data_IF_631903106852
#
_entry.id   IF_631903106852
#
_cell.length_a   1.000
_cell.length_b   1.000
_cell.length_c   1.000
_cell.angle_alpha   90.00
_cell.angle_beta   90.00
_cell.angle_gamma   90.00
#
_symmetry.space_group_name_H-M   'P 1'
#
loop_
_entity.id
_entity.type
_entity.pdbx_description
1 polymer ?
#
# COMPACT_ATOMS: atom_id res chain seq x y z
N UNK A 1 -10.73 52.54 -10.49
CA UNK A 1 -9.51 53.60 -10.24
C UNK A 1 -9.34 53.17 -8.92
N UNK A 2 -8.45 53.18 -8.17
CA UNK A 2 -7.02 53.27 -8.88
C UNK A 2 -5.48 52.59 -7.48
N UNK A 3 -5.58 51.09 -8.42
CA UNK A 3 -3.94 50.89 -8.15
C UNK A 3 -2.87 51.79 -9.33
N UNK A 4 -3.68 51.93 -10.38
CA UNK A 4 -2.49 52.74 -11.23
C UNK A 4 -2.32 54.15 -10.64
N UNK A 5 -2.71 54.28 -9.58
CA UNK A 5 -2.17 55.81 -9.19
C UNK A 5 -0.74 55.48 -7.99
N UNK A 6 -1.29 54.40 -7.51
CA UNK A 6 -0.02 54.03 -6.76
C UNK A 6 1.05 53.30 -7.24
N UNK A 7 1.19 52.78 -8.41
CA UNK A 7 2.08 52.73 -9.20
C UNK A 7 3.01 53.44 -9.90
N UNK A 8 2.03 54.40 -10.26
CA UNK A 8 2.65 55.98 -10.65
C UNK A 8 3.83 57.21 -10.02
N UNK A 9 3.61 56.63 -8.68
CA UNK A 9 4.72 57.72 -7.59
C UNK A 9 5.46 57.39 -7.02
N UNK A 10 5.91 56.02 -7.19
CA UNK A 10 7.81 55.63 -6.42
C UNK A 10 8.10 54.76 -7.35
N UNK A 11 9.34 54.74 -7.17
CA UNK A 11 10.77 54.55 -7.79
C UNK A 11 10.99 53.40 -7.62
N UNK A 12 10.86 51.95 -7.76
CA UNK A 12 10.77 50.98 -7.22
C UNK A 12 12.32 50.30 -7.18
N UNK A 13 13.23 50.67 -7.45
CA UNK A 13 14.75 50.33 -7.17
C UNK A 13 15.55 51.04 -5.78
N UNK A 14 14.59 51.05 -5.10
CA UNK A 14 15.26 51.47 -3.70
C UNK A 14 14.30 50.74 -2.90
N UNK A 15 13.62 50.20 -2.67
CA UNK A 15 12.81 49.59 -1.35
C UNK A 15 12.70 48.02 -1.61
N UNK A 16 12.70 46.80 -0.51
CA UNK A 16 12.67 45.38 -0.46
C UNK A 16 11.57 45.16 -0.22
N UNK A 17 10.25 46.14 -0.71
CA UNK A 17 9.10 45.69 -0.52
C UNK A 17 8.45 44.37 -1.58
N UNK A 18 7.97 43.16 -1.11
CA UNK A 18 7.28 42.48 -2.01
C UNK A 18 5.96 43.08 -2.87
N UNK A 19 6.20 43.47 -4.75
CA UNK A 19 5.57 43.85 -5.30
C UNK A 19 4.36 42.55 -5.42
N UNK A 20 3.17 42.44 -5.38
CA UNK A 20 2.19 41.80 -5.51
C UNK A 20 2.09 40.80 -6.68
N UNK A 21 3.17 40.41 -6.98
CA UNK A 21 3.27 39.59 -8.16
C UNK A 21 2.97 38.15 -7.48
N UNK A 22 1.76 37.01 -8.03
CA UNK A 22 2.07 35.73 -7.77
C UNK A 22 3.57 35.41 -7.85
N UNK A 23 3.79 34.26 -6.31
CA UNK A 23 5.25 33.90 -6.33
C UNK A 23 5.43 33.02 -7.70
N UNK A 24 6.71 32.93 -8.36
CA UNK A 24 6.91 31.94 -9.80
C UNK A 24 6.65 30.41 -9.34
N UNK A 25 5.46 29.49 -9.60
CA UNK A 25 5.95 28.68 -9.88
C UNK A 25 6.70 27.37 -8.95
N UNK A 26 7.00 27.13 -8.12
CA UNK A 26 7.52 25.53 -7.84
C UNK A 26 8.45 24.98 -9.17
N UNK A 27 9.63 24.39 -9.41
CA UNK A 27 9.99 23.89 -9.96
C UNK A 27 9.30 22.18 -9.94
N UNK A 28 9.18 21.19 -10.82
CA UNK A 28 9.18 20.02 -10.99
C UNK A 28 9.60 19.24 -10.17
N UNK A 29 9.98 18.16 -9.90
CA UNK A 29 11.12 17.58 -9.00
C UNK A 29 10.98 16.11 -9.58
N UNK A 30 11.58 15.58 -10.25
CA UNK A 30 11.73 14.31 -11.14
C UNK A 30 11.47 12.82 -9.93
N UNK A 31 10.83 12.07 -9.68
CA UNK A 31 9.96 11.16 -9.15
C UNK A 31 9.24 11.56 -8.42
N UNK A 32 8.42 12.90 -8.20
CA UNK A 32 7.93 13.42 -7.32
C UNK A 32 6.84 14.29 -7.69
N UNK A 33 6.01 14.10 -8.89
CA UNK A 33 5.01 15.19 -9.82
C UNK A 33 3.34 14.81 -9.78
N UNK A 34 3.45 13.67 -9.53
CA UNK A 34 1.51 12.97 -10.03
C UNK A 34 0.62 13.04 -8.31
N UNK A 35 -0.18 13.75 -8.55
CA UNK A 35 -1.17 13.01 -7.44
C UNK A 35 -2.68 12.75 -7.92
N UNK A 36 -3.29 11.79 -7.22
CA UNK A 36 -4.60 11.59 -7.54
C UNK A 36 -5.16 11.48 -6.53
N UNK A 37 -6.29 11.79 -6.64
CA UNK A 37 -7.71 11.69 -5.83
C UNK A 37 -8.70 10.68 -5.85
N UNK A 38 -8.39 9.90 -4.63
CA UNK A 38 -9.73 9.01 -5.20
C UNK A 38 -10.93 9.59 -4.20
N UNK A 39 -12.00 9.14 -4.79
CA UNK A 39 -13.54 8.81 -4.29
C UNK A 39 -13.89 7.67 -4.12
N UNK A 40 -13.82 7.37 -2.87
CA UNK A 40 -14.07 5.80 -2.32
C UNK A 40 -15.47 5.99 -1.13
N UNK A 41 -16.20 5.08 -1.78
CA UNK A 41 -17.33 4.86 -1.45
C UNK A 41 -17.54 3.26 -0.85
N UNK A 42 -16.72 3.49 0.45
CA UNK A 42 -16.76 2.09 0.62
C UNK A 42 -17.89 2.36 2.17
N UNK A 43 -17.84 1.87 3.62
CA UNK A 43 -18.37 1.57 4.82
C UNK A 43 -18.74 2.71 5.27
N UNK A 44 -17.48 4.25 4.80
CA UNK A 44 -17.89 5.78 4.94
C UNK A 44 -17.43 6.16 3.68
N UNK A 45 -18.16 7.43 3.31
CA UNK A 45 -17.59 7.65 1.97
C UNK A 45 -16.03 8.66 2.93
N UNK A 46 -14.90 8.44 2.09
CA UNK A 46 -14.09 9.32 1.91
C UNK A 46 -13.53 9.87 0.72
N UNK A 47 -12.38 10.36 0.97
CA UNK A 47 -11.26 10.50 -0.40
C UNK A 47 -9.87 10.41 0.21
N UNK A 48 -9.56 9.79 -0.74
CA UNK A 48 -8.31 9.51 -0.62
C UNK A 48 -7.15 9.77 -1.44
N UNK A 49 -6.39 11.02 -0.73
CA UNK A 49 -5.71 12.13 -1.15
C UNK A 49 -4.05 11.15 -1.02
N UNK A 50 -3.39 10.84 -2.21
CA UNK A 50 -2.50 10.48 -2.98
C UNK A 50 -1.18 11.68 -3.36
N UNK A 51 -0.03 10.93 -3.01
CA UNK A 51 1.60 11.92 -4.11
C UNK A 51 2.23 10.66 -4.03
N UNK A 52 2.55 11.05 -5.47
CA UNK A 52 3.82 9.97 -5.70
C UNK A 52 4.58 10.68 -5.66
N UNK A 53 5.46 9.90 -4.70
CA UNK A 53 6.86 10.70 -4.01
C UNK A 53 7.63 8.96 -3.85
N UNK A 54 9.16 8.66 -4.36
CA UNK A 54 9.69 7.59 -4.01
C UNK A 54 9.51 6.45 -4.76
N UNK A 55 8.93 6.56 -6.14
CA UNK A 55 8.38 5.10 -6.64
C UNK A 55 7.57 4.75 -6.02
N UNK A 56 6.42 5.58 -4.45
CA UNK A 56 5.57 4.90 -4.24
C UNK A 56 4.22 5.91 -4.38
N UNK A 57 3.03 5.44 -4.23
CA UNK A 57 1.89 7.00 -3.84
C UNK A 57 2.01 6.93 -2.07
N UNK A 58 2.28 7.78 -1.94
CA UNK A 58 2.14 8.38 -0.36
C UNK A 58 0.99 8.69 -0.11
N UNK A 59 -0.09 7.30 0.97
CA UNK A 59 -1.30 7.91 0.70
C UNK A 59 -2.24 8.41 2.17
N UNK A 60 -3.29 9.31 2.09
CA UNK A 60 -4.26 9.58 3.12
C UNK A 60 -5.55 10.10 2.96
N UNK A 61 -5.99 9.23 3.80
CA UNK A 61 -7.72 9.00 3.98
C UNK A 61 -8.11 10.21 4.58
N UNK A 62 -8.81 11.30 3.77
CA UNK A 62 -9.71 12.35 4.09
C UNK A 62 -11.24 12.49 4.05
N UNK A 63 -11.85 11.67 5.65
CA UNK A 63 -13.31 11.34 5.55
C UNK A 63 -14.18 12.57 5.33
N UNK A 64 -13.65 13.47 5.45
CA UNK A 64 -14.83 14.78 5.01
C UNK A 64 -14.40 15.71 3.48
N UNK A 65 -13.46 14.87 3.30
CA UNK A 65 -13.26 15.27 1.48
C UNK A 65 -12.37 16.71 1.54
N UNK A 66 -12.27 17.46 0.84
CA UNK A 66 -11.14 18.18 0.26
C UNK A 66 -11.72 19.58 0.73
N UNK A 67 -10.87 20.43 1.52
CA UNK A 67 -11.15 22.00 2.05
C UNK A 67 -11.61 22.58 0.89
N UNK A 68 -12.36 23.56 1.13
CA UNK A 68 -12.67 24.54 -0.31
C UNK A 68 -12.30 25.90 -0.01
N UNK A 69 -12.60 26.29 1.83
CA UNK A 69 -12.81 27.79 2.42
C UNK A 69 -10.98 28.16 2.69
N UNK A 70 -10.53 28.59 2.25
CA UNK A 70 -8.86 29.26 2.83
C UNK A 70 -9.25 28.94 4.67
N UNK A 71 -8.97 28.59 4.82
CA UNK A 71 -7.98 27.87 6.20
C UNK A 71 -8.91 27.07 6.85
N UNK A 72 -9.60 26.32 6.28
CA UNK A 72 -10.52 25.30 6.57
C UNK A 72 -9.81 24.50 6.83
N UNK A 73 -9.60 23.29 7.58
CA UNK A 73 -8.82 21.95 7.78
C UNK A 73 -10.10 20.71 8.26
N UNK A 74 -9.12 20.09 7.12
CA UNK A 74 -9.96 18.68 7.23
C UNK A 74 -9.06 17.46 7.83
N UNK A 75 -9.29 16.90 8.42
CA UNK A 75 -8.57 15.54 8.68
C UNK A 75 -7.95 14.74 7.68
N UNK A 76 -6.40 14.27 7.57
CA UNK A 76 -6.24 13.56 6.57
C UNK A 76 -5.29 12.36 7.45
N UNK A 77 -5.84 10.93 7.72
CA UNK A 77 -5.22 10.36 8.07
C UNK A 77 -4.26 9.45 7.13
N UNK A 78 -2.72 9.30 7.16
CA UNK A 78 -1.80 8.96 6.76
C UNK A 78 -1.97 7.08 7.00
N UNK A 79 -2.40 6.48 5.28
CA UNK A 79 -2.61 5.20 5.33
C UNK A 79 -1.02 4.43 4.62
N UNK A 80 -0.93 3.20 4.58
CA UNK A 80 0.13 2.29 3.53
C UNK A 80 -0.32 3.07 2.50
N UNK A 81 1.18 2.61 1.76
CA UNK A 81 2.19 3.35 0.28
C UNK A 81 1.02 2.45 -0.85
N UNK A 82 1.01 3.04 -1.44
CA UNK A 82 0.46 2.40 -2.61
C UNK A 82 1.40 2.15 -4.25
N UNK A 83 0.80 1.16 -4.78
CA UNK A 83 2.21 1.15 -6.08
C UNK A 83 1.41 2.35 -6.94
N UNK A 84 2.40 2.69 -7.99
CA UNK A 84 2.17 3.74 -9.03
C UNK A 84 0.89 3.70 -9.76
N UNK A 85 0.73 2.27 -10.33
CA UNK A 85 -0.43 1.59 -10.97
C UNK A 85 -1.63 1.99 -10.48
N UNK A 86 -1.86 2.44 -9.09
CA UNK A 86 -3.33 2.16 -8.68
C UNK A 86 -3.85 4.02 -8.82
N UNK A 87 -2.83 4.78 -9.52
CA UNK A 87 -3.37 6.08 -9.49
C UNK A 87 -4.40 5.99 -10.47
N UNK A 88 -4.80 5.19 -11.29
CA UNK A 88 -5.07 4.94 -12.38
C UNK A 88 -6.32 4.29 -12.43
N UNK A 89 -6.50 3.68 -11.20
CA UNK A 89 -7.41 2.37 -10.89
C UNK A 89 -9.17 3.02 -10.54
N UNK A 90 -9.79 3.00 -11.09
CA UNK A 90 -11.19 3.29 -11.14
C UNK A 90 -12.16 1.79 -11.03
N UNK A 91 -13.14 1.82 -10.07
CA UNK A 91 -13.45 0.73 -10.34
C UNK A 91 -14.44 -0.25 -8.94
N UNK A 92 -14.70 -1.30 -8.72
CA UNK A 92 -15.41 -2.10 -7.40
C UNK A 92 -14.44 -2.94 -6.66
N UNK A 93 -14.13 -2.58 -5.51
CA UNK A 93 -13.97 -3.11 -4.58
C UNK A 93 -14.17 -4.18 -4.22
N UNK A 94 -14.21 -5.36 -4.02
CA UNK A 94 -15.37 -6.48 -3.27
C UNK A 94 -15.65 -5.69 -1.56
N UNK A 95 -17.18 -5.51 -1.62
CA UNK A 95 -17.20 -5.75 -0.08
C UNK A 95 -16.45 -6.90 0.96
N UNK A 96 -15.52 -6.35 2.13
CA UNK A 96 -15.10 -7.54 3.02
C UNK A 96 -13.53 -7.08 2.64
N UNK A 97 -12.96 -6.95 1.56
CA UNK A 97 -11.76 -6.22 1.29
C UNK A 97 -11.37 -4.73 2.03
N UNK A 98 -10.32 -4.74 2.19
CA UNK A 98 -9.59 -3.41 3.07
C UNK A 98 -9.94 -2.06 2.02
N UNK A 99 -10.36 -1.17 2.37
CA UNK A 99 -11.21 -0.46 1.39
C UNK A 99 -12.46 -1.10 0.45
N UNK A 100 -12.89 -1.99 0.82
CA UNK A 100 -14.25 -2.71 0.16
C UNK A 100 -15.06 -1.44 -0.52
N UNK A 101 -15.55 -1.27 -1.72
CA UNK A 101 -16.41 -0.32 -2.14
C UNK A 101 -16.29 0.15 -3.18
N UNK A 102 -17.21 1.39 -3.65
CA UNK A 102 -16.39 1.53 -5.52
C UNK A 102 -15.81 2.73 -5.20
N UNK A 103 -14.83 2.70 -6.19
CA UNK A 103 -13.49 3.75 -6.00
C UNK A 103 -13.57 4.25 -7.17
N UNK A 104 -14.11 5.95 -7.35
CA UNK A 104 -13.37 6.80 -8.45
C UNK A 104 -12.62 7.44 -8.77
N UNK A 105 -12.10 7.60 -9.78
CA UNK A 105 -10.44 8.49 -9.93
C UNK A 105 -11.23 9.62 -9.71
N UNK A 106 -11.26 10.51 -8.62
CA UNK A 106 -11.84 11.97 -8.80
C UNK A 106 -11.41 13.25 -8.87
N UNK A 107 -9.80 13.45 -8.51
CA UNK A 107 -8.91 14.47 -9.39
C UNK A 107 -8.03 13.62 -9.58
N UNK A 108 -6.89 13.92 -10.72
CA UNK A 108 -5.55 13.76 -11.08
C UNK A 108 -5.21 14.66 -11.68
N UNK A 109 -3.90 15.02 -11.28
CA UNK A 109 -2.92 16.10 -12.43
C UNK A 109 -1.45 16.33 -11.73
N UNK A 110 -0.86 16.89 -11.71
CA UNK A 110 0.52 16.95 -11.30
C UNK A 110 0.76 18.31 -9.86
N UNK A 111 1.65 17.94 -8.76
CA UNK A 111 2.26 19.00 -8.04
C UNK A 111 3.32 19.56 -7.62
N UNK A 112 3.25 20.18 -6.80
CA UNK A 112 4.56 21.18 -7.10
C UNK A 112 4.91 21.13 -4.97
N UNK A 113 6.12 20.96 -4.87
CA UNK A 113 6.24 21.41 -3.16
C UNK A 113 6.93 22.83 -3.15
N UNK A 114 6.75 23.69 -2.71
CA UNK A 114 7.67 24.95 -2.06
C UNK A 114 8.78 24.32 -1.60
N UNK A 115 9.67 24.99 -2.45
CA UNK A 115 11.36 24.52 -1.79
C UNK A 115 12.02 23.18 -2.17
N UNK A 116 11.64 22.45 -3.37
CA UNK A 116 12.28 21.26 -3.92
C UNK A 116 12.36 20.08 -3.50
N UNK A 117 11.99 19.89 -2.06
CA UNK A 117 12.49 18.62 -1.24
C UNK A 117 11.00 18.05 -0.72
N UNK A 118 10.43 16.98 -1.47
CA UNK A 118 9.16 16.57 -1.11
C UNK A 118 9.32 15.49 -0.08
N UNK A 119 10.17 14.91 -0.01
CA UNK A 119 10.38 13.80 1.18
C UNK A 119 10.62 14.70 2.24
N UNK A 120 11.71 15.00 2.47
CA UNK A 120 12.13 15.92 3.96
C UNK A 120 11.24 17.20 4.14
N UNK A 121 10.02 17.92 3.12
CA UNK A 121 9.33 18.40 3.86
C UNK A 121 8.17 17.44 4.75
N UNK A 122 7.66 16.31 3.72
CA UNK A 122 6.74 15.08 4.50
C UNK A 122 7.72 14.64 5.89
N UNK A 123 8.84 14.66 5.79
CA UNK A 123 9.64 13.84 7.40
C UNK A 123 9.23 14.65 8.33
N UNK A 124 9.62 16.48 7.99
CA UNK A 124 9.41 17.51 8.71
C UNK A 124 7.89 17.46 9.44
N UNK A 125 6.77 16.88 8.79
CA UNK A 125 5.73 16.81 8.76
C UNK A 125 4.85 18.75 8.57
N UNK A 126 5.53 19.02 7.49
CA UNK A 126 4.65 19.99 7.03
C UNK A 126 4.62 20.23 5.38
N UNK A 127 4.17 20.01 4.61
CA UNK A 127 3.85 20.00 2.74
C UNK A 127 3.48 21.07 2.73
N UNK A 128 3.59 22.16 1.58
CA UNK A 128 3.42 23.56 1.19
C UNK A 128 3.41 22.61 -0.56
N UNK A 129 1.95 22.73 -1.11
CA UNK A 129 1.48 22.10 -1.97
C UNK A 129 0.95 23.26 -2.87
N UNK A 130 1.57 23.04 -4.18
CA UNK A 130 0.40 23.53 -5.70
C UNK A 130 -0.23 22.02 -6.34
N UNK A 131 -1.71 22.74 -6.56
CA UNK A 131 -1.93 21.19 -7.32
C UNK A 131 -2.63 21.83 -8.30
N UNK A 132 -2.37 21.05 -9.84
CA UNK A 132 -2.79 21.28 -10.88
C UNK A 132 -3.34 19.97 -11.72
N UNK A 133 -4.36 20.32 -10.82
CA UNK A 133 -5.50 18.86 -11.22
C UNK A 133 -6.92 19.51 -12.63
N UNK A 134 -7.45 18.58 -12.53
CA UNK A 134 -8.94 18.63 -13.27
C UNK A 134 -10.24 19.49 -12.65
N UNK A 135 -9.95 19.30 -11.26
CA UNK A 135 -10.88 19.93 -10.42
C UNK A 135 -9.69 20.95 -9.49
N UNK A 136 -8.91 19.99 -8.88
CA UNK A 136 -8.31 21.51 -8.01
C UNK A 136 -7.46 22.08 -8.54
N UNK A 137 -7.22 22.99 -8.13
CA UNK A 137 -6.22 24.15 -8.67
C UNK A 137 -5.79 25.06 -7.51
N UNK A 138 -4.38 25.35 -7.37
CA UNK A 138 -4.11 26.68 -6.17
C UNK A 138 -3.44 25.66 -5.41
N UNK A 139 -2.96 26.42 -4.08
CA UNK A 139 -1.52 26.25 -2.87
C UNK A 139 -2.97 25.44 -1.71
N UNK A 140 -2.08 24.22 -1.34
CA UNK A 140 -2.87 23.36 -0.17
C UNK A 140 -1.45 23.18 1.10
N UNK A 141 -2.10 22.83 2.03
CA UNK A 141 -0.56 22.54 2.89
C UNK A 141 -1.30 21.12 3.87
N UNK A 142 -0.17 20.40 3.56
CA UNK A 142 -0.46 19.03 4.73
C UNK A 142 0.33 19.03 5.88
N UNK A 143 -0.37 18.94 6.96
CA UNK A 143 0.89 19.15 8.60
C UNK A 143 -0.02 18.02 9.55
N UNK A 144 1.30 17.80 9.45
CA UNK A 144 1.14 16.61 10.69
C UNK A 144 0.84 17.52 11.94
N UNK A 145 -0.25 16.84 12.84
CA UNK A 145 -0.59 17.41 14.05
C UNK A 145 1.07 16.81 15.16
N UNK A 146 0.96 17.57 16.38
CA UNK A 146 2.19 17.12 16.90
C UNK A 146 1.07 16.80 18.54
N UNK A 147 1.31 15.21 18.63
CA UNK A 147 0.96 15.03 20.27
C UNK A 147 1.50 13.51 20.39
N UNK A 148 0.94 13.48 21.95
CA UNK A 148 1.63 11.90 22.45
C UNK A 148 0.53 10.71 21.33
N UNK A 149 1.09 10.26 20.82
CA UNK A 149 0.54 8.82 20.41
C UNK A 149 0.44 8.66 19.15
N UNK A 150 0.00 9.74 17.91
CA UNK A 150 -0.42 9.03 16.53
C UNK A 150 0.34 9.94 16.12
N UNK A 151 1.48 9.28 14.85
CA UNK A 151 2.44 9.63 14.00
C UNK A 151 1.51 9.77 12.52
N UNK A 152 0.67 9.31 12.16
CA UNK A 152 -0.52 9.21 11.62
C UNK A 152 -1.67 9.97 11.15
N UNK A 153 -1.98 11.17 12.09
CA UNK A 153 -2.65 12.13 12.00
C UNK A 153 -2.27 13.40 11.46
N UNK A 154 -2.72 14.05 10.29
CA UNK A 154 -2.25 14.82 9.02
C UNK A 154 -3.88 16.05 9.24
N UNK A 155 -3.51 17.10 8.99
CA UNK A 155 -4.30 17.92 8.46
C UNK A 155 -4.31 18.34 6.75
N UNK A 156 -5.55 18.41 6.21
CA UNK A 156 -5.43 19.31 4.89
C UNK A 156 -6.29 20.46 4.59
N UNK A 157 -5.02 21.60 4.64
CA UNK A 157 -5.83 23.33 4.42
C UNK A 157 -5.50 23.66 3.27
N UNK A 158 -6.80 24.53 3.29
CA UNK A 158 -6.45 25.22 1.66
C UNK A 158 -5.70 26.43 2.38
N UNK A 159 -4.79 26.75 1.44
CA UNK A 159 -3.97 27.63 1.57
C UNK A 159 -3.87 29.17 0.83
N UNK A 160 -4.49 29.07 -0.47
CA UNK A 160 -4.53 30.13 -0.99
C UNK A 160 -5.94 30.37 -1.04
N UNK A 161 -6.58 31.34 -1.86
CA UNK A 161 -8.01 31.79 -1.67
C UNK A 161 -8.92 30.93 -2.05
N UNK A 162 -10.66 31.27 -1.25
CA UNK A 162 -11.47 30.10 -1.41
C UNK A 162 -11.78 29.69 -3.19
N UNK A 163 -12.11 28.32 -3.06
CA UNK A 163 -12.19 27.90 -4.77
C UNK A 163 -13.89 27.37 -3.86
N UNK A 164 -14.64 27.85 -4.99
CA UNK A 164 -16.16 27.73 -5.39
C UNK A 164 -16.43 25.80 -5.23
N UNK A 165 -16.96 25.50 -3.85
CA UNK A 165 -17.62 24.42 -3.91
C UNK A 165 -17.87 23.42 -5.66
N UNK A 166 -17.56 22.50 -5.60
CA UNK A 166 -17.82 22.01 -6.97
C UNK A 166 -19.43 21.43 -7.22
N UNK A 167 -19.75 21.51 -8.32
CA UNK A 167 -21.50 21.08 -8.53
C UNK A 167 -21.68 19.92 -8.28
N UNK A 168 -22.53 18.81 -7.82
CA UNK A 168 -23.15 17.18 -7.29
C UNK A 168 -22.65 16.62 -8.61
N UNK A 169 -22.69 17.50 -9.87
CA UNK A 169 -22.68 16.69 -11.26
C UNK A 169 -21.71 16.42 -11.00
N UNK A 170 -20.56 17.55 -11.08
CA UNK A 170 -19.00 17.38 -11.58
C UNK A 170 -18.15 16.69 -9.86
N UNK A 171 -18.96 16.91 -8.79
CA UNK A 171 -18.24 16.13 -7.73
C UNK A 171 -18.57 14.22 -8.01
N UNK A 172 -19.81 14.02 -8.75
CA UNK A 172 -19.89 12.61 -8.82
C UNK A 172 -19.80 12.49 -10.79
N UNK A 173 -18.47 13.00 -10.97
CA UNK A 173 -18.03 12.99 -12.71
C UNK A 173 -16.42 12.14 -12.38
N UNK A 174 -16.04 11.41 -13.18
CA UNK A 174 -15.22 10.37 -12.91
C UNK A 174 -13.81 11.50 -13.81
N UNK A 175 -12.35 12.49 -13.11
CA UNK A 175 -11.68 12.41 -13.72
C UNK A 175 -11.28 11.52 -14.44
N UNK A 176 -10.75 10.80 -14.84
CA UNK A 176 -10.50 9.28 -15.55
C UNK A 176 -11.49 9.10 -16.84
N UNK A 177 -13.11 8.83 -16.77
CA UNK A 177 -13.89 8.20 -17.47
C UNK A 177 -15.14 9.20 -17.66
N UNK A 178 -15.30 9.95 -17.03
CA UNK A 178 -16.59 10.98 -16.79
C UNK A 178 -17.71 10.15 -16.39
N UNK A 179 -17.90 8.90 -16.17
CA UNK A 179 -18.29 8.41 -15.04
C UNK A 179 -19.37 8.61 -13.80
N UNK A 180 -20.08 8.38 -13.55
CA UNK A 180 -20.63 8.82 -12.21
C UNK A 180 -20.66 7.69 -11.25
N UNK A 181 -20.34 8.13 -10.12
CA UNK A 181 -20.02 6.78 -8.69
C UNK A 181 -20.73 5.57 -9.07
N UNK A 182 -22.36 5.60 -9.52
CA UNK A 182 -23.31 4.58 -9.69
C UNK A 182 -23.11 4.10 -10.83
N UNK A 183 -22.50 4.72 -11.14
CA UNK A 183 -22.28 4.44 -13.26
C UNK A 183 -20.79 2.93 -12.86
N UNK A 184 -19.89 3.74 -12.10
CA UNK A 184 -18.47 2.80 -11.82
C UNK A 184 -18.99 1.43 -11.14
N UNK A 185 -19.85 1.63 -9.85
CA UNK A 185 -20.91 0.73 -9.27
C UNK A 185 -21.70 -0.33 -9.77
N UNK A 186 -22.66 0.34 -11.14
CA UNK A 186 -23.09 -0.94 -11.77
C UNK A 186 -22.50 -1.42 -12.93
N UNK A 187 -21.69 -0.56 -13.33
CA UNK A 187 -20.67 -1.62 -14.36
C UNK A 187 -19.89 -2.78 -14.23
N UNK A 188 -19.22 -2.60 -13.08
CA UNK A 188 -18.10 -3.32 -12.22
C UNK A 188 -17.11 -3.90 -13.38
N UNK A 189 -16.99 -2.86 -13.97
CA UNK A 189 -15.90 -3.02 -15.60
C UNK A 189 -14.48 -3.64 -14.80
N UNK A 190 -14.16 -2.64 -14.08
CA UNK A 190 -12.59 -2.93 -13.30
C UNK A 190 -12.89 -3.82 -11.93
N UNK A 191 -12.70 -4.61 -11.51
CA UNK A 191 -12.65 -5.19 -9.96
C UNK A 191 -11.24 -4.85 -10.11
N UNK A 192 -10.48 -4.55 -8.83
CA UNK A 192 -9.30 -4.49 -8.56
C UNK A 192 -8.83 -6.04 -7.85
N UNK A 193 -8.10 -6.34 -8.69
CA UNK A 193 -7.25 -7.75 -8.26
C UNK A 193 -5.84 -7.12 -8.67
N UNK A 194 -5.14 -7.22 -7.67
CA UNK A 194 -3.58 -6.41 -7.84
C UNK A 194 -2.81 -6.83 -8.69
N UNK A 195 -3.42 -7.62 -9.63
CA UNK A 195 -2.44 -7.74 -10.78
C UNK A 195 -3.19 -8.85 -12.06
N UNK A 196 -4.13 -8.23 -13.06
CA UNK A 196 -4.51 -9.02 -14.08
C UNK A 196 -3.93 -8.15 -15.42
N UNK A 197 -3.39 -8.48 -16.41
CA UNK A 197 -3.54 -8.39 -18.12
C UNK A 197 -5.42 -8.74 -18.37
N UNK A 198 -5.90 -7.68 -19.02
CA UNK A 198 -7.30 -8.33 -19.66
C UNK A 198 -6.93 -8.89 -20.43
N UNK A 199 -7.54 -10.58 -20.81
CA UNK A 199 -8.15 -10.94 -21.87
C UNK A 199 -9.36 -11.38 -21.30
N UNK A 200 -10.50 -11.44 -22.17
CA UNK A 200 -11.34 -11.06 -22.05
C UNK A 200 -12.34 -13.06 -22.37
N UNK A 201 -13.59 -12.98 -21.15
CA UNK A 201 -14.75 -14.33 -22.00
C UNK A 201 -14.21 -15.72 -20.61
N UNK A 202 -13.49 -14.94 -19.34
CA UNK A 202 -13.54 -15.73 -17.99
C UNK A 202 -14.62 -16.28 -17.25
N UNK A 203 -15.13 -14.77 -17.02
CA UNK A 203 -16.41 -14.87 -16.28
C UNK A 203 -17.33 -15.79 -16.90
N UNK A 204 -18.33 -15.50 -18.05
CA UNK A 204 -19.16 -17.01 -18.32
C UNK A 204 -18.63 -18.39 -17.52
N UNK A 205 -17.06 -18.81 -18.58
CA UNK A 205 -17.09 -20.38 -18.15
C UNK A 205 -16.58 -20.53 -16.78
N UNK A 206 -16.25 -19.69 -15.75
CA UNK A 206 -16.21 -19.61 -14.55
C UNK A 206 -17.74 -19.33 -13.40
N UNK A 207 -18.40 -18.68 -13.80
CA UNK A 207 -19.93 -19.27 -13.45
C UNK A 207 -20.31 -20.13 -13.44
N UNK A 208 -20.28 -20.91 -14.88
CA UNK A 208 -20.73 -22.22 -15.34
C UNK A 208 -20.18 -23.18 -14.18
N UNK A 209 -19.29 -23.40 -13.99
CA UNK A 209 -18.03 -24.09 -13.65
C UNK A 209 -18.60 -24.37 -12.11
N UNK A 210 -18.91 -22.44 -11.10
CA UNK A 210 -19.36 -22.69 -10.03
C UNK A 210 -20.72 -23.55 -9.50
N UNK A 211 -21.83 -23.23 -10.53
CA UNK A 211 -22.90 -23.76 -10.59
C UNK A 211 -22.85 -24.95 -10.77
N UNK A 212 -22.13 -26.08 -11.66
CA UNK A 212 -22.09 -27.64 -11.49
C UNK A 212 -21.16 -27.68 -10.22
N UNK A 213 -20.15 -27.12 -10.02
CA UNK A 213 -19.44 -27.88 -8.34
C UNK A 213 -20.55 -27.81 -7.09
N UNK A 214 -21.58 -26.64 -7.23
CA UNK A 214 -22.38 -26.77 -5.80
C UNK A 214 -23.43 -27.20 -5.94
N UNK A 215 -23.80 -28.30 -7.35
CA UNK A 215 -24.40 -29.04 -7.51
C UNK A 215 -24.10 -30.66 -6.79
N UNK A 216 -22.75 -31.05 -7.13
CA UNK A 216 -22.10 -32.08 -6.87
C UNK A 216 -21.60 -32.26 -5.52
N UNK A 217 -21.44 -31.26 -4.74
CA UNK A 217 -21.22 -31.26 -2.89
C UNK A 217 -22.14 -31.71 -2.17
N UNK A 218 -23.53 -32.23 -3.05
CA UNK A 218 -24.87 -32.55 -1.78
C UNK A 218 -24.25 -34.00 -1.39
N UNK A 219 -23.35 -34.68 -2.09
CA UNK A 219 -23.09 -36.51 -1.82
C UNK A 219 -22.21 -37.08 -1.78
N UNK A 220 -20.69 -36.50 -1.46
CA UNK A 220 -19.76 -36.66 -1.06
C UNK A 220 -18.95 -36.51 0.22
N UNK A 221 -18.30 -37.68 0.63
CA UNK A 221 -17.96 -37.77 1.89
C UNK A 221 -16.56 -37.20 2.36
N UNK A 222 -16.85 -36.96 3.67
CA UNK A 222 -15.50 -35.79 4.32
C UNK A 222 -14.78 -36.82 4.18
N UNK A 223 -13.11 -36.42 3.62
CA UNK A 223 -11.98 -37.14 4.29
C UNK A 223 -11.31 -36.29 5.20
N UNK A 224 -10.79 -36.66 6.54
CA UNK A 224 -9.84 -36.34 7.92
C UNK A 224 -8.75 -36.35 6.78
N UNK A 225 -7.67 -35.68 7.15
CA UNK A 225 -6.33 -35.30 6.95
C UNK A 225 -5.50 -36.15 7.70
N UNK A 226 -4.79 -37.33 7.30
CA UNK A 226 -3.84 -38.22 7.96
C UNK A 226 -2.86 -37.25 8.23
N UNK A 227 -2.29 -37.34 9.36
CA UNK A 227 -0.63 -36.71 9.78
C UNK A 227 0.09 -37.33 9.40
N UNK A 228 0.84 -36.54 8.30
CA UNK A 228 2.10 -36.76 7.27
C UNK A 228 2.84 -37.61 7.98
N UNK A 229 3.83 -38.83 7.16
CA UNK A 229 4.87 -39.53 8.26
C UNK A 229 6.23 -38.72 8.70
N UNK A 230 5.92 -39.11 10.18
CA UNK A 230 7.43 -39.33 10.42
C UNK A 230 8.64 -39.58 9.64
N UNK A 231 9.26 -38.10 9.11
CA UNK A 231 10.80 -38.36 8.59
C UNK A 231 11.86 -39.30 9.55
N UNK A 232 11.88 -40.31 9.52
CA UNK A 232 13.34 -40.83 9.97
C UNK A 232 14.69 -40.00 10.53
N UNK A 233 15.09 -39.51 11.41
CA UNK A 233 15.95 -39.34 12.02
C UNK A 233 17.30 -39.48 10.62
N UNK A 234 17.49 -37.85 10.13
CA UNK A 234 18.71 -37.73 9.74
C UNK A 234 19.01 -35.83 10.18
N UNK A 235 19.33 -35.60 11.29
CA UNK A 235 19.46 -34.79 11.68
C UNK A 235 20.81 -34.10 10.47
N UNK A 236 20.89 -32.60 9.82
CA UNK A 236 21.56 -32.12 8.89
C UNK A 236 23.02 -31.93 10.24
N UNK A 237 23.99 -32.90 10.00
CA UNK A 237 25.25 -32.42 10.91
C UNK A 237 25.59 -31.19 10.36
N UNK A 238 25.11 -29.72 11.21
CA UNK A 238 25.77 -28.60 10.33
C UNK A 238 27.40 -28.61 10.76
N UNK A 239 28.46 -27.94 10.78
CA UNK A 239 29.65 -27.90 10.21
C UNK A 239 29.81 -27.07 11.69
N UNK A 240 30.94 -28.10 12.13
CA UNK A 240 31.20 -27.29 13.62
C UNK A 240 31.66 -25.77 13.41
N UNK A 241 32.39 -26.00 12.44
CA UNK A 241 32.86 -24.74 12.07
C UNK A 241 32.11 -23.05 11.89
N UNK A 242 31.03 -23.36 11.76
CA UNK A 242 29.60 -22.51 11.68
C UNK A 242 30.05 -21.73 12.92
N UNK A 243 29.93 -20.26 12.88
CA UNK A 243 29.95 -18.90 13.98
C UNK A 243 28.72 -19.81 14.58
N UNK A 244 28.63 -19.61 16.61
CA UNK A 244 27.58 -19.37 16.90
C UNK A 244 26.94 -18.24 16.65
N UNK A 245 25.44 -17.92 16.71
CA UNK A 245 24.13 -17.25 16.16
C UNK A 245 23.78 -17.05 17.62
N UNK A 246 23.08 -15.86 18.21
CA UNK A 246 21.96 -15.71 19.13
C UNK A 246 20.94 -15.46 17.89
N UNK A 247 19.79 -15.91 18.69
CA UNK A 247 18.81 -15.19 17.80
C UNK A 247 18.29 -14.09 17.50
N UNK A 248 18.53 -13.27 16.60
CA UNK A 248 18.13 -11.49 16.45
C UNK A 248 17.35 -11.23 15.24
N UNK A 249 16.77 -10.19 15.33
CA UNK A 249 16.37 -9.38 14.21
C UNK A 249 17.95 -9.43 13.05
N UNK A 250 17.75 -9.62 11.76
CA UNK A 250 18.30 -9.81 10.82
C UNK A 250 17.33 -8.33 9.57
N UNK A 251 17.88 -7.84 9.20
CA UNK A 251 17.54 -6.85 8.22
C UNK A 251 17.10 -7.66 7.03
N UNK A 252 16.11 -7.96 6.30
CA UNK A 252 15.82 -9.00 4.96
C UNK A 252 16.12 -8.20 4.03
N UNK A 253 17.37 -8.76 3.03
CA UNK A 253 17.28 -7.80 1.94
C UNK A 253 16.07 -7.68 1.18
N UNK A 254 15.86 -5.88 0.50
CA UNK A 254 15.40 -5.51 -0.14
C UNK A 254 15.65 -5.58 -2.00
N UNK A 255 14.39 -5.99 -2.83
CA UNK A 255 14.42 -5.92 -4.11
C UNK A 255 14.41 -4.72 -4.41
N UNK A 256 15.37 -4.19 -5.70
CA UNK A 256 16.20 -2.59 -5.90
C UNK A 256 14.84 -2.74 -7.24
N UNK A 257 14.47 -1.39 -7.78
CA UNK A 257 13.37 -1.69 -8.96
C UNK A 257 14.19 -1.15 -10.36
N UNK A 258 14.24 -1.96 -11.15
CA UNK A 258 14.99 -2.21 -12.54
C UNK A 258 14.29 -2.21 -13.57
N UNK A 259 14.61 -1.61 -14.15
CA UNK A 259 13.75 -1.57 -15.50
C UNK A 259 13.88 -3.09 -16.37
N UNK A 260 14.81 -3.66 -16.14
CA UNK A 260 15.33 -5.05 -16.94
C UNK A 260 15.81 -5.92 -15.68
N UNK A 261 15.27 -6.99 -15.86
CA UNK A 261 16.29 -8.40 -15.20
C UNK A 261 17.91 -7.96 -14.97
N UNK A 262 18.17 -8.20 -14.39
CA UNK A 262 20.05 -8.38 -14.72
C UNK A 262 20.17 -9.48 -14.86
N UNK A 263 21.40 -9.61 -15.91
CA UNK A 263 21.41 -10.90 -16.88
C UNK A 263 23.06 -11.69 -17.03
N UNK A 264 23.20 -12.90 -16.77
CA UNK A 264 23.91 -13.34 -16.55
C UNK A 264 24.14 -15.02 -15.82
N UNK A 265 25.10 -15.92 -15.46
CA UNK A 265 25.25 -17.23 -15.25
C UNK A 265 25.00 -16.75 -13.61
N UNK A 266 25.26 -15.99 -12.97
CA UNK A 266 24.94 -15.98 -11.55
C UNK A 266 23.90 -15.71 -11.08
N UNK A 267 22.58 -15.63 -12.38
CA UNK A 267 21.59 -15.07 -11.10
C UNK A 267 20.72 -16.20 -10.86
N UNK A 268 20.03 -16.55 -10.35
CA UNK A 268 18.51 -17.16 -10.00
C UNK A 268 17.54 -16.40 -9.84
N UNK A 269 16.63 -16.85 -10.36
CA UNK A 269 14.99 -15.86 -10.44
C UNK A 269 14.14 -16.66 -9.82
N UNK A 270 13.46 -16.21 -8.98
CA UNK A 270 12.09 -16.91 -7.83
C UNK A 270 11.07 -15.66 -8.10
N UNK A 271 9.59 -16.37 -7.75
CA UNK A 271 8.59 -16.01 -7.91
C UNK A 271 8.55 -14.84 -6.73
N UNK A 272 8.29 -13.79 -7.55
CA UNK A 272 7.63 -12.65 -6.43
C UNK A 272 6.37 -12.82 -5.78
N UNK A 273 6.17 -12.96 -4.05
CA UNK A 273 5.39 -13.46 -3.48
C UNK A 273 4.46 -12.27 -3.24
N UNK A 274 3.72 -12.11 -3.33
CA UNK A 274 2.45 -10.97 -2.66
C UNK A 274 1.99 -10.72 -1.14
N UNK A 275 2.32 -10.64 -0.19
CA UNK A 275 2.89 -11.25 1.10
C UNK A 275 3.06 -10.28 2.44
N UNK A 276 2.98 -10.59 3.62
CA UNK A 276 3.67 -10.18 4.62
C UNK A 276 5.26 -10.64 4.78
N UNK A 277 6.40 -10.01 4.48
CA UNK A 277 7.64 -10.51 5.00
C UNK A 277 7.95 -10.62 6.31
N UNK A 278 8.59 -11.48 7.09
CA UNK A 278 8.20 -11.98 8.56
C UNK A 278 9.61 -12.58 8.88
N UNK A 279 10.32 -12.21 9.65
CA UNK A 279 11.36 -13.47 10.32
C UNK A 279 10.43 -14.53 11.26
N UNK A 280 10.39 -15.38 11.28
CA UNK A 280 10.01 -16.57 12.18
C UNK A 280 11.56 -16.99 13.15
N UNK A 281 10.73 -16.84 14.32
CA UNK A 281 12.29 -17.26 15.51
C UNK A 281 11.68 -18.18 16.33
N UNK A 282 12.31 -19.42 16.37
CA UNK A 282 11.52 -20.73 16.94
C UNK A 282 12.77 -20.91 18.08
N UNK A 283 12.43 -21.11 19.56
CA UNK A 283 13.05 -21.72 20.48
C UNK A 283 11.87 -22.54 21.43
N UNK A 284 12.46 -24.20 21.16
CA UNK A 284 11.57 -24.78 21.57
C UNK A 284 10.22 -24.92 20.94
N UNK A 285 8.84 -25.39 21.93
CA UNK A 285 7.47 -24.51 21.27
C UNK A 285 7.30 -23.50 20.81
N UNK A 286 8.37 -22.12 21.50
CA UNK A 286 7.67 -21.03 21.53
C UNK A 286 8.35 -20.49 19.97
N UNK A 287 7.33 -19.50 19.42
CA UNK A 287 7.43 -18.88 17.95
C UNK A 287 7.22 -17.57 17.87
N UNK A 288 8.18 -16.57 17.72
CA UNK A 288 7.81 -15.53 16.77
C UNK A 288 7.81 -14.97 15.85
N UNK A 289 6.82 -14.57 15.03
CA UNK A 289 6.67 -13.77 13.88
C UNK A 289 6.62 -12.86 13.81
N UNK A 290 7.74 -11.79 13.41
CA UNK A 290 8.63 -10.22 13.40
C UNK A 290 8.55 -9.99 11.99
N UNK A 291 7.44 -8.94 11.57
CA UNK A 291 7.81 -8.31 10.57
C UNK A 291 9.12 -7.57 9.88
N UNK A 292 9.09 -6.45 8.82
CA UNK A 292 10.32 -5.92 8.79
C UNK A 292 10.44 -4.52 9.36
N UNK A 293 9.15 -4.05 9.90
CA UNK A 293 9.00 -2.68 10.84
C UNK A 293 8.86 -3.13 11.96
N UNK A 294 9.54 -4.57 12.65
CA UNK A 294 9.42 -5.35 13.77
C UNK A 294 8.61 -5.17 14.59
N UNK A 295 7.24 -5.02 14.00
CA UNK A 295 5.66 -5.28 14.55
C UNK A 295 5.72 -6.98 14.71
N UNK A 296 5.30 -7.83 16.08
CA UNK A 296 4.58 -8.99 16.33
C UNK A 296 3.68 -9.29 15.29
N UNK A 297 3.42 -10.19 14.68
CA UNK A 297 2.19 -11.06 13.75
C UNK A 297 2.00 -11.77 14.26
N UNK A 298 2.59 -12.82 15.51
CA UNK A 298 2.41 -13.90 15.96
C UNK A 298 1.17 -14.53 16.12
N UNK A 299 0.10 -13.23 16.68
CA UNK A 299 -1.41 -13.57 16.78
C UNK A 299 -2.18 -13.47 16.07
N UNK A 300 -1.19 -12.80 15.04
CA UNK A 300 -1.98 -12.93 13.58
C UNK A 300 -1.95 -13.76 12.44
N UNK A 301 -1.26 -14.85 12.94
CA UNK A 301 -0.92 -15.85 12.20
C UNK A 301 -0.44 -17.04 12.43
N UNK A 302 -1.02 -17.52 13.69
CA UNK A 302 -1.03 -18.20 14.76
C UNK A 302 -1.10 -20.00 14.26
N UNK A 303 -1.58 -20.08 12.86
CA UNK A 303 -1.38 -21.66 12.28
C UNK A 303 -0.09 -21.78 11.64
N UNK A 304 1.01 -20.47 11.33
CA UNK A 304 1.97 -20.20 10.57
C UNK A 304 2.94 -20.95 11.74
N UNK A 305 2.90 -20.06 13.02
CA UNK A 305 3.41 -20.27 14.06
C UNK A 305 3.54 -21.67 14.51
N UNK A 306 2.59 -22.05 14.66
CA UNK A 306 2.18 -23.81 15.06
C UNK A 306 2.66 -24.61 13.71
N UNK A 307 2.62 -24.26 12.61
CA UNK A 307 3.38 -24.74 11.60
C UNK A 307 5.15 -24.55 11.89
N UNK A 308 5.33 -23.64 12.54
CA UNK A 308 6.83 -23.67 12.68
C UNK A 308 7.30 -24.31 13.85
N UNK A 309 6.34 -24.17 14.69
CA UNK A 309 6.90 -24.47 16.26
C UNK A 309 6.88 -26.53 15.73
N UNK A 310 5.93 -26.53 14.94
CA UNK A 310 6.21 -28.15 14.38
C UNK A 310 7.73 -28.90 14.13
N UNK A 311 8.74 -28.19 13.46
CA UNK A 311 9.43 -27.78 12.69
C UNK A 311 10.51 -29.38 13.40
N UNK A 312 11.16 -30.11 12.95
CA UNK A 312 12.47 -30.85 13.64
C UNK A 312 13.25 -30.55 14.41
N UNK A 313 13.43 -29.05 15.04
CA UNK A 313 14.81 -28.40 15.69
C UNK A 313 14.24 -27.85 16.71
N UNK A 314 15.07 -27.55 17.89
CA UNK A 314 15.07 -26.35 18.94
C UNK A 314 15.22 -25.17 18.57
N UNK A 315 16.06 -24.77 18.12
CA UNK A 315 15.96 -23.12 17.60
C UNK A 315 16.40 -22.57 15.95
N UNK A 316 15.58 -22.13 15.58
CA UNK A 316 15.69 -21.42 14.48
C UNK A 316 15.66 -20.13 13.94
N UNK A 317 16.04 -18.89 12.95
CA UNK A 317 15.42 -18.09 12.31
C UNK A 317 15.21 -18.68 10.86
N UNK A 318 14.24 -17.71 10.60
CA UNK A 318 13.70 -18.15 9.02
C UNK A 318 13.18 -16.96 8.60
N UNK A 319 13.57 -16.80 7.35
CA UNK A 319 13.22 -15.52 6.57
C UNK A 319 12.42 -16.10 5.56
N UNK A 320 11.00 -15.32 5.09
CA UNK A 320 9.84 -15.66 4.43
C UNK A 320 9.01 -14.68 4.15
N UNK A 321 7.77 -15.12 3.84
CA UNK A 321 6.82 -14.23 3.57
C UNK A 321 5.22 -15.15 3.87
N UNK A 322 4.62 -14.55 4.31
CA UNK A 322 3.13 -14.98 4.94
C UNK A 322 2.33 -14.52 3.75
N UNK A 323 1.46 -15.33 3.01
CA UNK A 323 0.96 -15.34 1.86
C UNK A 323 -0.13 -15.64 2.06
N UNK A 324 -1.83 -15.37 1.64
CA UNK A 324 -2.75 -16.74 1.49
C UNK A 324 -2.67 -16.14 -0.11
N UNK A 325 -3.10 -18.15 -0.59
CA UNK A 325 -3.34 -18.76 -1.54
C UNK A 325 -4.70 -18.13 -2.30
N UNK A 326 -4.45 -18.15 -3.54
CA UNK A 326 -6.58 -18.38 -4.28
C UNK A 326 -6.44 -20.11 -4.77
N UNK A 327 -8.08 -20.11 -5.24
CA UNK A 327 -7.96 -21.58 -6.00
C UNK A 327 -7.05 -22.17 -6.66
N UNK A 328 -6.61 -21.18 -7.36
CA UNK A 328 -4.86 -21.65 -8.39
C UNK A 328 -3.62 -21.68 -7.93
N UNK A 329 -3.35 -20.95 -6.41
CA UNK A 329 -2.31 -21.65 -5.88
C UNK A 329 -1.54 -19.92 -6.26
N UNK A 330 -2.07 -18.98 -6.37
CA UNK A 330 -1.54 -17.58 -6.57
C UNK A 330 -1.52 -17.04 -4.98
N UNK A 331 -0.79 -16.35 -4.96
CA UNK A 331 -0.34 -15.37 -3.09
C UNK A 331 -1.44 -14.24 -3.73
N UNK A 332 -1.68 -13.93 -2.96
CA UNK A 332 -3.03 -12.80 -3.21
C UNK A 332 -2.75 -11.90 -1.90
N UNK A 333 -2.38 -10.36 -1.64
CA UNK A 333 -2.19 -9.78 -0.56
C UNK A 333 -3.87 -9.53 0.26
N UNK A 334 -4.25 -9.09 -1.23
CA UNK A 334 -5.86 -8.81 -0.72
C UNK A 334 -6.48 -10.27 0.36
N UNK A 335 -6.03 -11.41 0.07
CA UNK A 335 -6.94 -12.60 0.63
C UNK A 335 -5.79 -12.28 2.12
N UNK A 336 -4.99 -12.06 2.10
CA UNK A 336 -4.46 -12.34 3.14
C UNK A 336 -4.86 -10.77 4.27
N UNK A 337 -5.29 -9.63 3.69
CA UNK A 337 -5.95 -8.48 4.41
C UNK A 337 -7.40 -9.12 4.91
N UNK A 338 -8.17 -10.00 3.69
CA UNK A 338 -9.76 -10.47 3.98
C UNK A 338 -9.44 -11.35 5.14
N UNK A 339 -8.42 -12.45 5.76
CA UNK A 339 -8.67 -13.27 6.39
C UNK A 339 -8.57 -12.64 7.92
N UNK A 340 -8.17 -11.37 7.56
CA UNK A 340 -7.51 -10.62 9.31
C UNK A 340 -8.89 -9.71 9.46
N UNK A 341 -9.61 -9.48 8.69
CA UNK A 341 -10.59 -8.65 9.11
C UNK A 341 -11.71 -9.42 8.99
N UNK A 342 -12.37 -10.43 8.50
CA UNK A 342 -13.39 -10.89 8.16
C UNK A 342 -13.47 -12.27 8.62
N UNK A 343 -12.00 -13.19 8.53
CA UNK A 343 -12.04 -14.61 9.71
C UNK A 343 -12.08 -15.64 8.46
N UNK A 344 -11.60 -15.24 7.39
CA UNK A 344 -12.12 -15.89 6.08
C UNK A 344 -11.30 -17.12 6.43
N UNK A 345 -11.35 -18.34 5.44
CA UNK A 345 -10.96 -19.34 4.95
C UNK A 345 -9.01 -19.91 4.15
N UNK A 346 -8.74 -18.37 3.98
CA UNK A 346 -7.80 -19.08 2.58
C UNK A 346 -6.27 -19.47 3.01
N UNK A 347 -6.11 -20.53 2.63
CA UNK A 347 -4.99 -21.11 3.29
C UNK A 347 -3.95 -20.35 3.35
N UNK A 348 -3.06 -20.28 4.74
CA UNK A 348 -2.37 -19.37 4.57
C UNK A 348 -0.56 -20.31 4.10
N UNK A 349 -0.25 -19.89 4.47
CA UNK A 349 1.64 -20.48 3.83
C UNK A 349 2.85 -19.51 3.63
N UNK A 350 3.74 -20.07 4.78
CA UNK A 350 4.47 -19.23 4.87
C UNK A 350 6.05 -20.00 3.74
N UNK A 351 5.98 -18.75 2.70
CA UNK A 351 6.91 -19.06 2.05
C UNK A 351 8.98 -19.04 2.46
N UNK A 352 9.79 -19.68 2.75
CA UNK A 352 10.61 -19.55 3.29
C UNK A 352 11.73 -19.12 1.92
N UNK A 353 12.56 -18.14 2.33
CA UNK A 353 13.60 -17.78 1.51
C UNK A 353 14.80 -18.27 2.38
N UNK A 354 15.29 -17.47 3.14
CA UNK A 354 16.62 -18.31 4.00
C UNK A 354 16.42 -18.88 5.08
N UNK A 355 17.63 -19.67 5.66
CA UNK A 355 17.80 -20.43 6.95
C UNK A 355 18.66 -19.50 7.34
N UNK A 356 18.49 -18.49 8.30
CA UNK A 356 19.47 -17.82 8.74
C UNK A 356 20.43 -18.27 10.24
N UNK A 357 19.45 -19.08 10.94
CA UNK A 357 20.26 -19.91 12.02
C UNK A 357 19.52 -20.96 12.52
N UNK A 358 20.26 -22.39 12.69
CA UNK A 358 19.53 -23.39 13.21
C UNK A 358 20.44 -23.91 14.18
N UNK A 359 20.19 -24.13 15.07
CA UNK A 359 20.99 -24.93 16.33
C UNK A 359 21.71 -24.08 16.93
N UNK A 360 21.50 -22.81 17.17
CA UNK A 360 23.01 -21.73 17.66
C UNK A 360 23.61 -21.50 16.75
N UNK A 361 23.81 -21.93 15.60
CA UNK A 361 25.02 -21.70 14.62
C UNK A 361 23.92 -20.71 13.48
N UNK A 362 24.80 -19.84 12.69
CA UNK A 362 24.91 -18.80 12.38
C UNK A 362 24.81 -19.36 11.05
N UNK A 363 24.11 -19.42 9.93
CA UNK A 363 24.24 -19.96 8.72
C UNK A 363 23.89 -18.95 6.96
N UNK A 364 24.19 -18.20 7.83
CA UNK A 364 24.04 -16.80 6.35
C UNK A 364 25.55 -16.54 5.48
N UNK A 365 26.14 -17.60 6.10
CA UNK A 365 27.48 -17.71 5.01
C UNK A 365 27.56 -19.03 4.22
N UNK A 366 26.81 -19.69 4.33
CA UNK A 366 26.36 -20.86 3.12
C UNK A 366 25.44 -20.62 2.06
N UNK A 367 25.34 -21.06 1.12
CA UNK A 367 24.66 -20.58 0.15
C UNK A 367 23.03 -20.62 0.13
#
# INVERSE_FOLDING_TARGET
>A
MGLTEYKRKRNFSATSEPSGAKKPRPKRVAGASRFVIQKHDASRLHYDFRLEMDGVLKSWAVPKGIPWKRGEKHLAVKVEDHPLDYEDFEGVIPEGNYGGGTVMVWDKGNYYVHGEKPLQALKEGRLHLVLEGKKLKGDWALIRIRGQGEKNQWLLLKSDADVKPLSKKRDDESAKTGRSMKQIAQDRDAEWESNRPEEGGAKEKLQARIRAAVREKKTGPKKKVSRAARVENGALALPDTLPSGKPRFIDPMKPKLVETPPSGDGWIFELKFDGIRALAFKSGEKVKLISRNENDLTKKFEEVAGAIAALPCEQCVIDGEVVALDEAGRSSFQLLQAREMEGGEAPLYYYVFDLLQLEGKNLGALP
#
